data_IF_610990487175
#
_entry.id   IF_610990487175
#
_cell.length_a   1.000
_cell.length_b   1.000
_cell.length_c   1.000
_cell.angle_alpha   90.00
_cell.angle_beta   90.00
_cell.angle_gamma   90.00
#
_symmetry.space_group_name_H-M   'P 1'
#
loop_
_entity.id
_entity.type
_entity.pdbx_description
1 polymer ?
#
# COMPACT_ATOMS: atom_id res chain seq x y z
N UNK A 1 7.95 -9.48 -2.02
CA UNK A 1 8.23 -10.57 -1.56
C UNK A 1 8.80 -10.13 -0.07
N UNK A 2 8.63 -11.07 0.71
CA UNK A 2 8.99 -10.31 2.33
C UNK A 2 9.92 -11.75 3.01
N UNK A 3 10.74 -11.71 3.04
CA UNK A 3 12.00 -12.22 3.70
C UNK A 3 12.25 -12.23 5.47
N UNK A 4 11.94 -13.39 6.09
CA UNK A 4 12.43 -13.65 7.40
C UNK A 4 13.86 -13.56 7.56
N UNK A 5 14.63 -12.83 8.36
CA UNK A 5 15.86 -12.75 8.45
C UNK A 5 16.37 -12.53 9.65
N UNK A 6 17.49 -12.88 10.07
CA UNK A 6 17.49 -13.18 12.04
C UNK A 6 19.02 -12.82 11.35
N UNK A 7 20.30 -11.63 11.91
CA UNK A 7 21.44 -11.80 11.77
C UNK A 7 21.85 -11.79 12.95
N UNK A 8 22.53 -12.33 13.27
CA UNK A 8 23.53 -12.80 14.21
C UNK A 8 25.07 -11.71 14.35
N UNK A 9 24.99 -11.37 15.58
CA UNK A 9 26.91 -10.20 15.38
C UNK A 9 27.79 -11.42 16.67
N UNK A 10 28.72 -12.14 15.66
CA UNK A 10 29.68 -13.32 15.73
C UNK A 10 30.92 -12.15 15.79
N UNK A 11 30.64 -10.53 15.67
CA UNK A 11 32.49 -10.42 16.43
C UNK A 11 32.59 -9.80 17.23
N UNK A 12 33.36 -9.19 17.94
CA UNK A 12 33.57 -8.97 19.36
C UNK A 12 33.39 -7.59 19.19
N UNK A 13 33.22 -6.99 18.43
CA UNK A 13 32.22 -4.92 18.18
C UNK A 13 31.23 -5.20 17.26
N UNK A 14 30.59 -3.98 18.07
CA UNK A 14 29.10 -3.69 17.04
C UNK A 14 28.80 -3.46 15.97
N UNK A 15 28.25 -4.33 14.85
CA UNK A 15 28.04 -4.01 13.67
C UNK A 15 27.14 -3.16 13.31
N UNK A 16 27.07 -2.27 12.08
CA UNK A 16 25.86 -1.37 11.95
C UNK A 16 25.10 -2.15 10.56
N UNK A 17 24.08 -1.96 11.13
CA UNK A 17 23.02 -2.76 9.86
C UNK A 17 21.85 -2.40 9.34
N UNK A 18 21.84 -2.12 8.50
CA UNK A 18 21.31 -1.55 7.28
C UNK A 18 20.15 -1.96 6.27
N UNK A 19 18.71 -1.86 6.52
CA UNK A 19 18.02 -3.38 5.54
C UNK A 19 18.18 -2.70 4.21
N UNK A 20 18.36 -1.71 3.68
CA UNK A 20 18.69 -1.05 2.43
C UNK A 20 20.09 -2.10 1.29
N UNK A 21 20.65 -2.25 2.01
CA UNK A 21 22.08 -3.19 2.23
C UNK A 21 21.88 -4.31 1.54
N UNK A 22 20.67 -5.03 1.68
CA UNK A 22 20.46 -6.09 1.37
C UNK A 22 19.84 -5.68 -0.43
N UNK A 23 21.03 -6.40 -1.31
CA UNK A 23 20.80 -5.84 -2.76
C UNK A 23 20.35 -7.31 -3.24
N UNK A 24 19.90 -7.29 -4.71
CA UNK A 24 19.54 -8.65 -5.24
C UNK A 24 19.42 -8.31 -6.80
N UNK A 25 19.65 -9.43 -7.57
CA UNK A 25 19.47 -9.83 -8.65
C UNK A 25 18.48 -10.58 -9.29
N UNK A 26 17.61 -10.35 -9.88
CA UNK A 26 16.57 -11.10 -10.50
C UNK A 26 16.95 -12.48 -11.86
N UNK A 27 17.01 -13.51 -11.48
CA UNK A 27 17.61 -14.45 -12.47
C UNK A 27 15.92 -15.06 -12.82
N UNK A 28 16.26 -15.73 -14.21
CA UNK A 28 15.33 -16.34 -14.81
C UNK A 28 15.77 -18.30 -14.75
N UNK A 29 14.87 -18.68 -14.73
CA UNK A 29 15.01 -20.39 -14.94
C UNK A 29 16.02 -21.30 -15.10
N UNK A 30 16.48 -20.58 -15.81
CA UNK A 30 18.08 -20.87 -16.46
C UNK A 30 19.32 -19.99 -15.63
N UNK A 31 19.06 -19.34 -14.86
CA UNK A 31 19.69 -18.52 -13.79
C UNK A 31 20.77 -17.51 -14.67
N UNK A 32 20.22 -17.26 -16.00
CA UNK A 32 20.50 -15.88 -16.29
C UNK A 32 19.72 -14.53 -15.53
N UNK A 33 20.55 -13.94 -15.70
CA UNK A 33 20.62 -12.47 -14.86
C UNK A 33 19.50 -11.56 -15.93
N UNK A 34 18.11 -11.11 -15.23
CA UNK A 34 17.26 -10.11 -15.77
C UNK A 34 17.83 -9.21 -16.21
N UNK A 35 17.77 -8.23 -17.39
CA UNK A 35 18.04 -6.96 -17.77
C UNK A 35 16.90 -6.27 -17.44
N UNK A 36 17.10 -5.04 -17.40
CA UNK A 36 16.24 -4.28 -16.91
C UNK A 36 14.96 -3.60 -18.24
N UNK A 37 13.54 -3.71 -17.87
CA UNK A 37 12.90 -3.32 -19.47
C UNK A 37 12.86 -2.25 -19.92
N UNK A 38 13.50 -1.12 -19.04
CA UNK A 38 13.73 0.20 -19.75
C UNK A 38 14.96 0.06 -20.58
N UNK A 39 15.96 -0.81 -19.95
CA UNK A 39 16.98 -0.62 -20.60
C UNK A 39 18.13 -2.05 -20.63
N UNK A 40 17.96 -2.76 -22.23
CA UNK A 40 18.24 -4.35 -22.04
C UNK A 40 19.78 -4.67 -21.65
N UNK A 41 20.98 -3.02 -21.59
CA UNK A 41 22.21 -3.52 -21.13
C UNK A 41 22.63 -3.34 -19.97
N UNK A 42 21.54 -2.69 -19.11
CA UNK A 42 21.55 -2.87 -17.73
C UNK A 42 21.03 -4.27 -16.69
N UNK A 43 21.51 -4.59 -16.10
CA UNK A 43 21.24 -6.10 -15.05
C UNK A 43 20.17 -5.19 -13.76
N UNK A 44 19.46 -6.13 -13.40
CA UNK A 44 18.06 -5.56 -13.29
C UNK A 44 18.65 -6.13 -11.28
N UNK A 45 19.04 -4.95 -11.07
CA UNK A 45 19.72 -4.64 -9.64
C UNK A 45 19.24 -3.86 -9.08
N UNK A 46 18.85 -4.37 -7.95
CA UNK A 46 17.70 -3.54 -6.80
C UNK A 46 18.21 -3.98 -5.20
N UNK A 47 18.06 -3.17 -4.57
CA UNK A 47 17.57 -2.77 -3.38
C UNK A 47 16.76 -3.30 -2.66
N UNK A 48 16.94 -3.83 -0.83
CA UNK A 48 15.58 -3.78 -0.34
C UNK A 48 14.70 -2.33 -0.01
N UNK A 49 13.97 -2.27 -0.04
CA UNK A 49 13.19 -1.35 0.59
C UNK A 49 12.75 -0.85 2.00
N UNK A 50 13.82 0.41 1.92
CA UNK A 50 13.82 1.40 3.78
C UNK A 50 12.77 0.93 4.52
N UNK A 51 12.36 0.43 5.47
CA UNK A 51 11.58 0.87 6.50
C UNK A 51 10.95 1.84 6.64
N UNK A 52 11.77 3.08 7.14
CA UNK A 52 11.57 4.14 7.10
C UNK A 52 11.04 4.99 6.43
N UNK A 53 11.52 4.91 5.46
CA UNK A 53 10.62 5.76 3.98
C UNK A 53 9.35 5.05 3.63
N UNK A 54 9.14 3.71 4.22
CA UNK A 54 8.06 3.44 3.66
C UNK A 54 7.17 3.90 4.72
N UNK A 55 7.28 3.70 5.88
CA UNK A 55 6.06 3.70 6.61
C UNK A 55 5.90 5.35 6.76
N UNK A 56 6.72 6.20 6.43
CA UNK A 56 6.67 7.87 5.95
C UNK A 56 5.58 8.01 4.66
N UNK A 57 5.64 7.08 3.84
CA UNK A 57 5.01 7.53 2.57
C UNK A 57 3.68 6.61 2.79
N UNK A 58 3.47 5.60 3.93
CA UNK A 58 2.14 5.23 4.21
C UNK A 58 1.05 6.60 5.44
N UNK A 59 2.10 7.14 6.21
CA UNK A 59 1.35 8.05 6.94
C UNK A 59 1.01 9.70 5.81
N UNK A 60 1.83 9.88 4.65
CA UNK A 60 1.67 10.76 3.90
C UNK A 60 0.34 10.69 3.25
N UNK A 61 -0.05 9.17 3.00
CA UNK A 61 -1.52 8.54 1.87
C UNK A 61 -2.56 8.42 2.72
N UNK A 62 -2.13 8.42 4.45
CA UNK A 62 -3.39 8.69 5.31
C UNK A 62 -3.92 10.10 5.39
N UNK A 63 -2.92 10.98 5.38
CA UNK A 63 -3.30 12.48 5.79
C UNK A 63 -3.52 12.98 4.15
N UNK A 64 -3.47 12.50 3.06
CA UNK A 64 -4.08 12.76 1.52
C UNK A 64 -5.83 11.68 1.85
N UNK A 65 -5.78 10.96 2.20
CA UNK A 65 -7.46 10.61 2.68
C UNK A 65 -8.14 11.16 3.22
N UNK A 66 -7.25 11.42 4.15
CA UNK A 66 -8.13 12.42 5.31
C UNK A 66 -8.68 13.49 4.47
N UNK A 67 -7.89 14.66 3.84
CA UNK A 67 -8.10 15.41 2.80
C UNK A 67 -9.35 15.72 1.80
N UNK A 68 -9.31 13.95 1.04
CA UNK A 68 -9.68 13.77 0.66
C UNK A 68 -11.64 13.19 1.07
N UNK A 69 -11.32 13.52 2.00
CA UNK A 69 -12.80 12.57 3.08
C UNK A 69 -13.62 14.10 3.03
N UNK A 70 -12.98 15.60 3.77
CA UNK A 70 -13.31 16.44 4.17
C UNK A 70 -13.13 17.28 3.12
N UNK A 71 -12.88 17.24 2.28
CA UNK A 71 -13.62 17.37 0.48
C UNK A 71 -14.66 17.26 -0.02
N UNK A 72 -14.57 15.50 -0.20
CA UNK A 72 -15.97 14.76 0.23
C UNK A 72 -16.93 15.22 0.93
N UNK A 73 -16.78 15.65 2.19
CA UNK A 73 -17.86 16.07 3.40
C UNK A 73 -18.18 17.43 2.45
N UNK A 74 -17.55 18.60 2.15
CA UNK A 74 -17.81 19.86 1.42
C UNK A 74 -18.68 19.78 0.59
N UNK A 75 -18.23 18.95 -0.57
CA UNK A 75 -18.68 18.65 -1.66
C UNK A 75 -20.52 18.05 -1.66
N UNK A 76 -20.76 17.24 -1.12
CA UNK A 76 -21.86 16.76 -0.31
C UNK A 76 -22.74 17.61 0.40
N UNK A 77 -22.46 18.51 1.10
CA UNK A 77 -22.83 19.66 1.67
C UNK A 77 -23.61 20.67 0.58
N UNK A 78 -22.73 20.57 -0.01
CA UNK A 78 -23.17 22.15 -1.24
C UNK A 78 -24.30 21.50 -1.52
N UNK A 79 -24.09 19.66 -2.37
CA UNK A 79 -24.79 19.56 -3.34
C UNK A 79 -26.19 19.13 -2.49
N UNK A 80 -26.37 18.90 -1.24
CA UNK A 80 -27.82 18.99 -0.53
C UNK A 80 -28.24 20.19 -0.73
N UNK A 81 -27.27 21.44 -0.42
CA UNK A 81 -28.10 22.63 -0.30
C UNK A 81 -28.99 23.14 -1.42
N UNK A 82 -28.09 22.39 -2.61
CA UNK A 82 -28.61 22.58 -4.19
C UNK A 82 -29.94 22.00 -4.21
N UNK A 83 -30.05 20.78 -3.50
CA UNK A 83 -30.93 19.92 -3.45
C UNK A 83 -32.53 20.31 -2.91
N UNK A 84 -31.85 20.97 -1.44
CA UNK A 84 -32.78 22.05 -0.80
C UNK A 84 -33.60 22.50 -1.72
N UNK A 85 -32.98 23.54 -2.20
CA UNK A 85 -33.38 24.90 -2.98
C UNK A 85 -33.91 24.73 -3.79
N UNK A 86 -33.67 23.63 -4.52
CA UNK A 86 -34.04 22.56 -5.59
C UNK A 86 -35.15 22.10 -5.45
N UNK A 87 -35.54 21.49 -4.43
CA UNK A 87 -37.06 21.24 -3.92
C UNK A 87 -38.04 22.36 -3.83
N UNK A 88 -37.83 23.42 -2.69
CA UNK A 88 -38.37 24.61 -2.56
C UNK A 88 -38.61 24.77 -3.49
N UNK A 89 -37.58 25.30 -4.89
CA UNK A 89 -38.34 25.70 -5.98
C UNK A 89 -39.36 25.35 -6.48
N UNK A 90 -39.28 24.12 -6.88
CA UNK A 90 -40.01 22.95 -7.55
C UNK A 90 -41.42 22.82 -6.79
N UNK A 91 -41.40 23.24 -5.57
CA UNK A 91 -42.56 23.00 -4.96
C UNK A 91 -43.36 24.16 -5.30
N UNK A 92 -43.21 24.71 -5.31
CA UNK A 92 -43.90 27.05 -5.50
C UNK A 92 -43.82 26.65 -6.96
N UNK A 93 -43.41 26.53 -7.22
CA UNK A 93 -43.86 26.69 -8.95
C UNK A 93 -44.39 25.78 -9.52
N UNK A 94 -44.72 24.33 -8.66
CA UNK A 94 -45.50 23.41 -9.87
C UNK A 94 -46.98 23.77 -9.93
N UNK A 95 -47.49 24.01 -11.80
CA UNK A 95 -48.48 23.92 -12.52
C UNK A 95 -49.84 23.02 -12.11
N UNK A 96 -49.45 21.55 -11.58
CA UNK A 96 -50.49 20.78 -11.41
C UNK A 96 -49.98 19.60 -10.32
N UNK A 97 -50.78 19.11 -9.56
CA UNK A 97 -50.88 18.02 -8.63
C UNK A 97 -49.91 16.89 -9.29
N UNK A 98 -49.80 16.35 -10.40
CA UNK A 98 -48.76 15.91 -11.14
C UNK A 98 -47.27 16.07 -11.67
N UNK A 99 -47.18 17.22 -12.06
CA UNK A 99 -45.96 18.02 -11.69
C UNK A 99 -45.29 18.17 -10.20
N UNK A 100 -46.16 18.42 -9.10
CA UNK A 100 -45.89 18.25 -7.81
C UNK A 100 -45.07 17.18 -7.53
N UNK A 101 -46.47 16.04 -7.82
CA UNK A 101 -45.81 14.55 -7.40
C UNK A 101 -44.26 14.19 -7.83
N UNK A 102 -44.24 14.70 -9.30
CA UNK A 102 -42.73 13.65 -10.20
C UNK A 102 -41.70 14.96 -9.53
N UNK A 103 -41.61 15.93 -9.37
CA UNK A 103 -40.93 16.66 -9.03
C UNK A 103 -40.47 16.67 -6.96
N UNK A 104 -41.15 15.90 -6.30
CA UNK A 104 -41.57 15.52 -5.46
C UNK A 104 -40.62 14.09 -5.28
N UNK A 105 -40.90 13.37 -5.96
CA UNK A 105 -39.95 11.99 -6.45
C UNK A 105 -38.92 12.74 -6.73
N UNK A 106 -38.66 12.83 -7.87
CA UNK A 106 -36.91 13.22 -8.59
C UNK A 106 -35.96 14.06 -7.26
N UNK A 107 -36.50 14.58 -6.43
CA UNK A 107 -36.24 15.36 -5.18
C UNK A 107 -35.60 14.15 -3.97
N UNK A 108 -36.51 13.09 -3.49
CA UNK A 108 -36.36 12.35 -2.92
C UNK A 108 -35.57 11.31 -3.33
N UNK A 109 -35.09 10.80 -4.58
CA UNK A 109 -33.93 10.43 -4.91
C UNK A 109 -32.89 10.88 -5.13
N UNK A 110 -32.72 12.56 -5.35
CA UNK A 110 -31.67 12.89 -5.26
C UNK A 110 -30.88 13.04 -3.56
N UNK A 111 -31.87 13.12 -2.72
CA UNK A 111 -31.84 12.90 -1.42
C UNK A 111 -31.10 11.22 -1.08
N UNK A 112 -31.65 10.35 -1.49
CA UNK A 112 -31.47 9.08 -1.29
C UNK A 112 -29.90 8.75 -1.84
N UNK A 113 -29.81 9.61 -2.89
CA UNK A 113 -28.30 9.32 -3.53
C UNK A 113 -27.25 9.97 -3.21
N UNK A 114 -27.24 11.35 -2.45
CA UNK A 114 -26.78 11.71 -1.63
C UNK A 114 -26.22 10.84 -0.22
N UNK A 115 -27.45 10.04 0.35
CA UNK A 115 -27.19 9.90 1.50
C UNK A 115 -26.35 7.94 1.18
N UNK A 116 -26.86 7.35 -0.11
CA UNK A 116 -25.79 6.09 -0.62
C UNK A 116 -24.69 6.84 -0.80
N UNK A 117 -24.26 7.85 -1.53
CA UNK A 117 -22.67 8.81 -1.80
C UNK A 117 -21.68 8.58 -0.44
N UNK A 118 -22.78 9.27 0.30
CA UNK A 118 -22.10 9.42 1.77
C UNK A 118 -21.39 8.18 2.67
N UNK A 119 -22.47 7.12 2.16
CA UNK A 119 -22.20 5.96 2.97
C UNK A 119 -20.75 5.34 2.35
N UNK A 120 -20.94 5.50 0.59
CA UNK A 120 -19.82 4.64 0.44
C UNK A 120 -18.64 5.49 0.61
N UNK A 121 -18.62 7.04 0.54
CA UNK A 121 -17.79 7.79 0.62
C UNK A 121 -16.57 7.02 1.86
N UNK A 122 -17.34 7.12 3.25
CA UNK A 122 -17.32 6.57 4.71
C UNK A 122 -16.49 5.57 4.36
N UNK A 123 -17.49 4.24 4.04
CA UNK A 123 -16.67 2.74 4.05
C UNK A 123 -15.60 2.93 2.96
N UNK A 124 -15.24 3.64 2.28
CA UNK A 124 -14.43 3.12 1.10
C UNK A 124 -13.18 4.12 1.91
N UNK A 125 -13.07 4.87 2.49
CA UNK A 125 -12.17 5.88 3.60
C UNK A 125 -11.99 4.80 4.93
N UNK A 126 -13.05 4.31 5.27
CA UNK A 126 -12.51 3.18 6.89
C UNK A 126 -11.64 2.32 6.00
N UNK A 127 -12.13 1.37 4.59
CA UNK A 127 -11.42 0.49 4.39
C UNK A 127 -9.80 0.54 3.69
N UNK A 128 -9.93 1.97 3.44
CA UNK A 128 -8.60 2.17 2.97
C UNK A 128 -7.98 2.90 4.21
N UNK A 129 -8.07 3.44 5.06
CA UNK A 129 -7.61 3.55 6.48
C UNK A 129 -6.68 2.52 7.27
N UNK A 130 -7.81 1.62 7.28
CA UNK A 130 -7.32 0.42 7.79
C UNK A 130 -6.29 -0.42 7.15
N UNK A 131 -6.19 -0.43 5.65
CA UNK A 131 -5.35 -0.73 4.92
C UNK A 131 -3.73 0.03 5.41
N UNK A 132 -4.24 1.51 5.21
CA UNK A 132 -3.05 2.03 5.35
C UNK A 132 -2.16 1.66 6.89
N UNK A 133 -2.84 1.90 7.86
CA UNK A 133 -2.67 1.41 9.46
C UNK A 133 -1.84 -0.19 9.63
N UNK A 134 -2.33 -1.04 8.65
CA UNK A 134 -1.54 -2.63 8.55
C UNK A 134 -0.66 -2.22 7.80
N UNK A 135 -0.19 -1.67 6.46
CA UNK A 135 1.21 -1.56 5.84
C UNK A 135 1.43 -0.84 7.11
N UNK A 136 1.15 0.85 7.46
CA UNK A 136 2.29 1.00 8.41
C UNK A 136 2.92 0.46 9.82
N UNK A 137 1.89 -0.71 9.84
CA UNK A 137 2.25 -1.31 11.24
C UNK A 137 3.50 -2.18 10.95
N UNK A 138 3.28 -3.07 9.51
CA UNK A 138 4.35 -3.77 9.31
C UNK A 138 5.49 -2.64 8.92
N UNK A 139 5.87 -1.68 8.21
CA UNK A 139 6.92 -1.32 7.97
C UNK A 139 7.55 -0.83 9.34
N UNK A 140 7.14 -0.31 10.43
CA UNK A 140 7.27 0.03 11.47
C UNK A 140 7.41 -1.21 12.96
N UNK A 141 7.28 -2.23 12.55
CA UNK A 141 6.58 -3.31 13.81
C UNK A 141 7.45 -4.64 13.37
N UNK A 142 7.22 -5.17 12.16
CA UNK A 142 7.58 -6.57 11.64
C UNK A 142 8.95 -6.18 10.80
N UNK A 143 9.32 -4.95 9.92
CA UNK A 143 10.06 -5.00 9.18
C UNK A 143 11.78 -4.62 10.21
N UNK A 144 12.75 -5.67 9.48
CA UNK A 144 14.13 -5.04 10.01
C UNK A 144 14.79 -3.92 10.25
N UNK A 145 14.78 -3.36 11.46
CA UNK A 145 15.26 -2.21 11.35
C UNK A 145 16.79 -1.54 11.12
N UNK A 146 16.95 -0.30 10.40
CA UNK A 146 18.51 0.30 11.19
C UNK A 146 18.96 0.50 11.94
N UNK A 147 20.15 -0.03 12.03
CA UNK A 147 20.83 -0.14 14.10
C UNK A 147 22.05 -0.41 14.04
N UNK A 148 22.28 -0.41 15.11
CA UNK A 148 23.73 -1.05 15.47
C UNK A 148 23.50 -2.04 16.41
N UNK A 149 24.37 -3.23 16.16
CA UNK A 149 24.06 -4.77 16.60
C UNK A 149 25.28 -5.21 17.43
N UNK A 150 25.01 -4.91 18.95
CA UNK A 150 26.17 -5.39 19.93
C UNK A 150 26.72 -6.94 19.62
N UNK A 151 28.04 -6.51 19.88
CA UNK A 151 29.04 -8.40 19.94
C UNK A 151 28.08 -9.11 20.84
N UNK A 152 27.89 -9.71 19.70
CA UNK A 152 27.05 -11.27 20.12
C UNK A 152 25.00 -11.65 20.80
N UNK A 153 25.11 -10.59 19.98
CA UNK A 153 23.30 -10.32 20.26
C UNK A 153 22.79 -10.36 18.41
N UNK A 154 21.59 -10.91 18.62
CA UNK A 154 20.85 -10.68 16.99
C UNK A 154 19.39 -9.96 17.27
N UNK A 155 19.35 -9.74 16.11
CA UNK A 155 18.16 -9.01 15.51
C UNK A 155 17.77 -9.95 14.43
N UNK A 156 15.85 -10.18 14.48
CA UNK A 156 15.06 -10.54 13.74
C UNK A 156 13.80 -9.47 12.94
N UNK A 157 14.26 -9.69 11.41
CA UNK A 157 12.87 -8.61 10.60
C UNK A 157 12.26 -9.27 9.77
N UNK A 158 11.21 -8.48 8.98
CA UNK A 158 11.17 -8.99 7.59
C UNK A 158 11.64 -8.35 6.90
N UNK A 159 12.35 -8.60 6.14
CA UNK A 159 13.61 -7.67 4.75
C UNK A 159 12.45 -7.58 3.18
N UNK A 160 11.85 -6.43 2.89
CA UNK A 160 10.58 -6.65 1.79
C UNK A 160 11.57 -6.27 0.65
N UNK A 161 11.77 -7.23 -0.09
CA UNK A 161 12.13 -7.10 -1.47
C UNK A 161 11.04 -6.70 -2.54
N UNK A 162 11.75 -5.35 -3.51
CA UNK A 162 10.27 -5.78 -4.39
C UNK A 162 10.19 -6.68 -5.24
N UNK A 163 8.80 -6.65 -5.79
CA UNK A 163 8.50 -8.25 -6.66
C UNK A 163 9.05 -7.80 -8.31
N UNK A 164 9.59 -8.61 -8.53
CA UNK A 164 10.25 -9.17 -10.13
C UNK A 164 9.19 -10.00 -10.63
N UNK A 165 8.59 -9.32 -11.93
CA UNK A 165 7.66 -9.97 -12.74
C UNK A 165 8.99 -11.19 -13.39
N UNK A 166 8.72 -12.21 -13.61
CA UNK A 166 9.44 -13.21 -14.65
C UNK A 166 10.50 -13.61 -13.92
N UNK A 167 10.62 -13.43 -12.84
CA UNK A 167 12.00 -13.88 -11.90
C UNK A 167 11.92 -15.20 -11.15
N UNK A 168 12.79 -16.21 -11.55
CA UNK A 168 12.59 -17.58 -10.46
C UNK A 168 13.32 -17.39 -9.79
N UNK A 169 14.32 -17.11 -9.50
CA UNK A 169 15.27 -17.13 -8.61
C UNK A 169 15.90 -15.65 -8.30
N UNK A 170 15.85 -15.24 -6.93
CA UNK A 170 16.64 -13.43 -6.56
C UNK A 170 17.51 -14.48 -5.46
N UNK A 171 19.04 -13.82 -6.44
CA UNK A 171 20.53 -13.50 -5.99
C UNK A 171 20.30 -12.62 -4.78
N UNK A 172 20.55 -12.79 -3.48
CA UNK A 172 20.44 -11.85 -2.59
C UNK A 172 21.75 -11.54 -2.40
N UNK A 173 22.46 -10.14 -1.88
CA UNK A 173 23.91 -9.89 -1.41
C UNK A 173 23.39 -9.34 -0.20
N UNK A 174 24.33 -9.56 0.84
CA UNK A 174 23.84 -9.06 2.09
C UNK A 174 25.53 -8.38 2.31
N UNK A 175 26.46 -6.98 1.89
CA UNK A 175 27.43 -7.02 2.31
C UNK A 175 27.77 -6.60 3.71
N UNK A 176 28.09 -7.23 5.11
CA UNK A 176 28.86 -6.58 6.08
C UNK A 176 29.95 -5.66 6.24
N UNK A 177 29.64 -4.79 6.84
CA UNK A 177 30.72 -3.72 6.87
C UNK A 177 31.95 -4.45 7.25
N UNK A 178 32.94 -4.15 6.59
CA UNK A 178 34.41 -4.61 7.13
C UNK A 178 34.60 -6.31 6.97
N UNK A 179 33.51 -6.85 6.90
CA UNK A 179 33.86 -8.37 6.83
C UNK A 179 33.85 -9.20 5.52
N UNK A 180 32.53 -9.38 5.00
CA UNK A 180 32.05 -10.21 3.94
C UNK A 180 30.79 -10.12 3.09
N UNK A 181 30.60 -10.18 1.86
CA UNK A 181 29.63 -10.25 1.41
C UNK A 181 28.56 -11.76 1.57
N UNK A 182 28.13 -12.01 2.44
CA UNK A 182 26.74 -12.77 2.20
C UNK A 182 26.11 -12.98 0.87
N UNK A 183 25.89 -13.97 -0.09
CA UNK A 183 25.25 -14.54 -0.84
C UNK A 183 24.30 -15.26 -0.76
N UNK A 184 22.67 -15.13 -0.67
CA UNK A 184 22.24 -16.07 -0.41
C UNK A 184 21.21 -15.76 -2.29
N UNK A 185 20.34 -17.57 -2.30
CA UNK A 185 19.64 -17.97 -3.16
C UNK A 185 18.47 -18.24 -3.17
N UNK A 186 17.27 -17.57 -3.01
CA UNK A 186 15.59 -17.62 -3.11
C UNK A 186 15.45 -18.40 -4.22
N UNK A 187 14.38 -19.36 -4.76
CA UNK A 187 13.70 -19.62 -5.33
C UNK A 187 11.77 -19.11 -5.11
N UNK A 188 11.86 -18.33 -6.08
CA UNK A 188 10.36 -17.34 -6.33
C UNK A 188 9.74 -18.83 -6.56
N UNK A 189 8.24 -18.85 -5.86
CA UNK A 189 7.20 -19.70 -6.82
C UNK A 189 5.90 -18.81 -6.32
N UNK A 190 5.33 -18.50 -7.43
CA UNK A 190 4.30 -17.45 -7.65
C UNK A 190 2.76 -19.09 -7.15
N UNK A 191 2.45 -18.54 -6.02
CA UNK A 191 1.04 -19.35 -5.70
C UNK A 191 0.27 -18.63 -5.66
N UNK A 192 -0.92 -19.07 -7.08
CA UNK A 192 -2.05 -18.32 -7.13
C UNK A 192 -2.71 -19.05 -6.10
N UNK A 193 -3.47 -18.19 -5.61
CA UNK A 193 -4.75 -18.38 -4.61
C UNK A 193 -5.42 -18.71 -5.47
N UNK A 194 -5.82 -19.98 -5.24
CA UNK A 194 -7.32 -20.44 -5.37
C UNK A 194 -8.78 -19.83 -5.67
N UNK A 195 -9.37 -18.69 -6.21
CA UNK A 195 -10.40 -17.90 -5.81
C UNK A 195 -11.21 -18.86 -5.43
N UNK A 196 -11.97 -18.59 -4.10
CA UNK A 196 -12.76 -19.57 -3.67
C UNK A 196 -14.26 -19.03 -4.82
N UNK A 197 -15.04 -20.14 -4.79
CA UNK A 197 -16.19 -20.22 -5.40
C UNK A 197 -17.01 -19.45 -4.54
N UNK A 198 -17.30 -17.91 -5.15
CA UNK A 198 -18.57 -17.17 -5.01
C UNK A 198 -19.70 -18.06 -4.89
N UNK A 199 -20.24 -18.32 -3.80
CA UNK A 199 -21.31 -18.58 -3.31
C UNK A 199 -22.60 -17.83 -3.86
N UNK A 200 -22.98 -18.30 -4.52
CA UNK A 200 -24.40 -17.14 -5.06
C UNK A 200 -25.11 -17.68 -4.03
#
# INVERSE_FOLDING_TARGET
>A
VALDIELKNHTDHPIDINPADFHFKALNSVNDTLTDPLNPNLILYRSAADPSYEAGRMGLKRKEETKRLKRAKVINTLLMVAVIAADASSASNSRSYNEYIRNRTLSNLAYQSLAVKRVVNYSNFATRMQRYDYEEYRWRELALKAGTLPAGESVRGLVYLPKVPNATYLAINYTVPEQSTVPLLFKQELVQQKKLPRRR
#
